data_IF_129586383407
#
_entry.id   IF_129586383407
#
_cell.length_a   1.000
_cell.length_b   1.000
_cell.length_c   1.000
_cell.angle_alpha   90.00
_cell.angle_beta   90.00
_cell.angle_gamma   90.00
#
_symmetry.space_group_name_H-M   'P 1'
#
loop_
_entity.id
_entity.type
_entity.pdbx_description
1 polymer ?
#
# COMPACT_ATOMS: atom_id res chain seq x y z
N UNK A 1 -12.35 12.65 3.25
CA UNK A 1 -10.92 12.24 2.73
C UNK A 1 -9.99 13.71 2.60
N UNK A 2 -10.77 14.62 2.05
CA UNK A 2 -9.50 16.05 1.13
C UNK A 2 -9.02 16.66 2.61
N UNK A 3 -9.60 16.94 3.86
CA UNK A 3 -8.78 16.83 4.97
C UNK A 3 -8.02 16.56 5.44
N UNK A 4 -8.10 15.23 5.72
CA UNK A 4 -7.24 13.97 5.90
C UNK A 4 -5.80 13.99 4.83
N UNK A 5 -6.15 14.09 3.34
CA UNK A 5 -5.26 14.21 1.91
C UNK A 5 -5.07 16.08 2.28
N UNK A 6 -4.90 16.49 3.29
CA UNK A 6 -4.62 17.74 3.36
C UNK A 6 -3.28 17.86 4.37
N UNK A 7 -3.76 17.02 5.58
CA UNK A 7 -2.84 17.17 6.54
C UNK A 7 -1.70 15.65 7.00
N UNK A 8 -1.65 15.10 6.08
CA UNK A 8 -1.16 13.85 6.54
C UNK A 8 0.13 13.66 4.85
N UNK A 9 1.43 12.92 5.24
CA UNK A 9 2.70 12.75 4.23
C UNK A 9 1.95 11.63 3.59
N UNK A 10 1.82 10.55 4.45
CA UNK A 10 1.49 9.21 3.38
C UNK A 10 -0.46 8.54 3.60
N UNK A 11 -0.93 8.07 2.59
CA UNK A 11 -2.32 7.94 2.87
C UNK A 11 -2.45 6.60 2.03
N UNK A 12 -2.46 5.46 2.85
CA UNK A 12 -2.81 4.06 2.31
C UNK A 12 -4.24 3.78 2.58
N UNK A 13 -4.85 2.92 1.74
CA UNK A 13 -6.21 2.57 1.68
C UNK A 13 -6.22 0.21 1.75
N UNK A 14 -6.47 0.34 2.95
CA UNK A 14 -6.37 -1.06 2.91
C UNK A 14 -7.64 -1.68 2.15
N UNK A 15 -7.46 -2.35 1.65
CA UNK A 15 -8.98 -3.68 0.61
C UNK A 15 -8.46 -4.89 0.55
N UNK A 16 -9.20 -5.59 0.64
CA UNK A 16 -10.35 -6.59 0.79
C UNK A 16 -11.09 -7.14 0.56
N UNK A 17 -11.25 -8.39 -0.16
CA UNK A 17 -12.79 -8.32 -0.66
C UNK A 17 -13.93 -8.83 0.46
N UNK A 18 -13.28 -8.96 1.70
CA UNK A 18 -13.94 -9.96 2.63
C UNK A 18 -13.19 -9.05 4.52
N UNK A 19 -13.82 -9.23 5.02
CA UNK A 19 -12.89 -9.44 6.49
C UNK A 19 -12.25 -10.33 6.45
N UNK A 20 -10.72 -9.56 6.86
CA UNK A 20 -9.65 -10.76 7.51
C UNK A 20 -9.27 -9.92 8.28
N UNK A 21 -9.52 -10.75 9.99
CA UNK A 21 -9.24 -10.22 11.41
C UNK A 21 -7.76 -10.41 11.36
N UNK A 22 -6.95 -11.18 10.98
CA UNK A 22 -5.53 -11.79 11.02
C UNK A 22 -4.77 -10.43 9.81
N UNK A 23 -5.20 -10.09 9.32
CA UNK A 23 -4.43 -9.19 8.23
C UNK A 23 -4.66 -8.00 9.11
N UNK A 24 -5.74 -7.72 9.35
CA UNK A 24 -6.12 -6.17 9.95
C UNK A 24 -5.35 -6.03 11.21
N UNK A 25 -5.74 -7.25 11.88
CA UNK A 25 -4.50 -7.40 13.33
C UNK A 25 -2.93 -7.11 13.15
N UNK A 26 -2.37 -7.57 12.33
CA UNK A 26 -1.05 -7.78 11.50
C UNK A 26 -0.99 -5.90 11.18
N UNK A 27 -1.61 -5.12 10.51
CA UNK A 27 -2.00 -3.74 10.19
C UNK A 27 -1.55 -2.73 11.43
N UNK A 28 -2.68 -3.24 12.48
CA UNK A 28 -2.71 -2.40 13.86
C UNK A 28 -1.61 -2.40 14.42
N UNK A 29 -0.85 -3.98 14.69
CA UNK A 29 0.07 -4.28 15.49
C UNK A 29 1.52 -3.68 14.24
N UNK A 30 1.69 -3.62 13.22
CA UNK A 30 2.45 -2.35 12.30
C UNK A 30 2.36 -1.13 12.59
N UNK A 31 1.24 -0.49 12.85
CA UNK A 31 1.17 0.55 13.41
C UNK A 31 1.70 1.02 14.49
N UNK A 32 1.18 0.62 15.27
CA UNK A 32 1.91 0.60 16.82
C UNK A 32 3.37 0.82 16.52
N UNK A 33 4.37 0.33 16.36
CA UNK A 33 5.41 -0.13 15.47
C UNK A 33 6.08 1.66 15.14
N UNK A 34 5.07 1.80 13.83
CA UNK A 34 4.74 3.19 12.91
C UNK A 34 4.68 4.19 13.49
N UNK A 35 3.75 4.14 14.70
CA UNK A 35 3.89 5.62 15.38
C UNK A 35 4.47 6.22 15.71
N UNK A 36 5.35 5.54 16.26
CA UNK A 36 6.50 5.14 17.38
C UNK A 36 7.70 6.11 16.19
N UNK A 37 7.75 5.77 14.92
CA UNK A 37 8.72 6.14 14.38
C UNK A 37 8.84 7.17 13.07
N UNK A 38 6.91 6.79 12.69
CA UNK A 38 6.46 7.80 11.54
C UNK A 38 6.04 9.32 12.13
N UNK A 39 5.69 8.86 12.97
CA UNK A 39 4.51 9.88 13.76
C UNK A 39 3.53 10.28 12.69
N UNK A 40 3.21 11.41 12.65
CA UNK A 40 1.99 12.06 11.49
C UNK A 40 2.53 11.95 10.34
N UNK A 41 3.33 10.99 9.70
CA UNK A 41 3.37 10.65 8.52
C UNK A 41 2.97 9.96 7.70
N UNK A 42 2.16 8.80 8.35
CA UNK A 42 1.30 7.65 7.72
C UNK A 42 -0.03 7.30 8.39
N UNK A 43 -0.93 7.52 7.02
CA UNK A 43 -2.41 6.73 7.93
C UNK A 43 -2.83 5.79 6.77
N UNK A 44 -3.63 5.04 7.59
CA UNK A 44 -4.31 4.05 6.77
C UNK A 44 -5.89 3.96 6.72
N UNK A 45 -6.24 4.11 6.05
CA UNK A 45 -7.98 4.19 5.43
C UNK A 45 -8.28 2.79 5.70
N UNK A 46 -9.62 2.46 6.31
CA UNK A 46 -9.69 1.25 6.50
C UNK A 46 -11.30 1.12 6.01
N UNK A 47 -11.94 0.37 4.87
CA UNK A 47 -13.11 0.57 4.71
C UNK A 47 -13.81 0.22 5.69
N UNK A 48 -14.99 1.21 5.87
CA UNK A 48 -16.09 0.66 6.80
C UNK A 48 -17.71 0.94 5.83
N UNK A 49 -18.55 0.68 6.81
CA UNK A 49 -19.83 0.41 6.01
C UNK A 49 -20.47 2.52 5.70
N UNK A 50 -20.17 2.93 6.44
CA UNK A 50 -19.87 4.87 5.93
C UNK A 50 -18.64 5.24 5.61
N UNK A 51 -17.89 4.92 4.74
CA UNK A 51 -16.86 5.75 4.27
C UNK A 51 -15.88 4.92 4.93
N UNK A 52 -14.81 5.61 5.41
CA UNK A 52 -13.20 5.06 5.92
C UNK A 52 -13.28 5.39 7.37
N UNK A 53 -12.79 4.31 8.30
CA UNK A 53 -11.90 4.53 9.51
C UNK A 53 -10.75 4.91 8.61
N UNK A 54 -10.26 5.67 10.08
CA UNK A 54 -8.90 6.18 10.06
C UNK A 54 -8.19 5.70 11.22
N UNK A 55 -7.19 5.32 10.50
CA UNK A 55 -6.29 4.28 12.29
C UNK A 55 -6.71 3.54 13.37
N UNK A 56 -8.17 2.98 12.79
CA UNK A 56 -8.85 2.86 13.48
C UNK A 56 -9.25 1.02 13.65
N UNK A 57 -9.57 0.63 14.66
CA UNK A 57 -9.99 -1.30 14.72
C UNK A 57 -11.58 -1.27 13.92
N UNK A 58 -11.60 -1.95 13.37
CA UNK A 58 -13.31 -2.29 12.74
C UNK A 58 -13.62 -3.61 12.82
N UNK A 59 -14.53 -3.63 13.22
CA UNK A 59 -15.92 -4.86 13.57
C UNK A 59 -15.80 -5.55 12.59
N UNK A 60 -15.96 -6.89 12.11
CA UNK A 60 -16.68 -7.70 10.48
C UNK A 60 -17.46 -7.27 10.25
N UNK A 61 -18.59 -7.00 11.16
CA UNK A 61 -19.95 -6.54 10.63
C UNK A 61 -20.00 -5.28 9.95
N UNK A 62 -18.79 -3.96 10.68
CA UNK A 62 -18.51 -3.06 10.45
C UNK A 62 -17.61 -2.60 8.51
N UNK A 63 -16.96 -3.37 8.38
CA UNK A 63 -16.43 -3.60 7.52
C UNK A 63 -16.92 -3.22 6.36
N UNK A 64 -16.72 -2.45 5.29
CA UNK A 64 -17.09 -1.98 4.17
C UNK A 64 -16.65 -2.66 2.76
N UNK A 65 -17.16 -3.92 3.26
CA UNK A 65 -17.15 -5.24 2.02
C UNK A 65 -17.36 -4.17 0.55
N UNK A 66 -18.88 -3.92 0.25
CA UNK A 66 -18.93 -2.87 -0.75
C UNK A 66 -18.39 -2.02 -1.57
N UNK A 67 -17.38 -1.10 -0.36
CA UNK A 67 -16.68 -0.22 -0.63
C UNK A 67 -15.62 -0.43 -1.04
N UNK A 68 -14.76 -1.47 -0.48
CA UNK A 68 -13.71 -2.39 -0.91
C UNK A 68 -13.79 -3.32 -1.90
N UNK A 69 -15.02 -3.66 -2.42
CA UNK A 69 -15.24 -4.08 -3.66
C UNK A 69 -15.06 -2.93 -4.60
N UNK A 70 -15.29 -2.09 -4.58
CA UNK A 70 -15.78 -1.28 -5.57
C UNK A 70 -14.30 0.01 -5.62
N UNK A 71 -13.30 -0.29 -5.26
CA UNK A 71 -12.03 0.06 -5.09
C UNK A 71 -11.32 -1.27 -6.03
N UNK A 72 -11.58 -2.34 -5.31
CA UNK A 72 -10.41 -2.66 -6.22
C UNK A 72 -11.46 -3.29 -7.70
N UNK A 73 -12.74 -3.49 -7.93
CA UNK A 73 -12.86 -3.71 -9.23
C UNK A 73 -11.90 -2.30 -10.30
N UNK A 74 -12.32 -1.34 -9.37
CA UNK A 74 -11.92 0.15 -10.28
C UNK A 74 -10.40 -0.11 -10.05
N UNK A 75 -9.32 -0.58 -9.72
CA UNK A 75 -8.23 -0.47 -10.27
C UNK A 75 -7.84 -2.06 -10.54
N UNK A 76 -9.03 -2.69 -11.20
CA UNK A 76 -8.64 -3.95 -11.37
C UNK A 76 -7.44 -5.27 -11.20
N UNK A 77 -7.65 -4.67 -9.58
CA UNK A 77 -6.83 -5.99 -8.62
C UNK A 77 -6.96 -7.44 -8.59
N UNK A 78 -5.98 -8.26 -9.13
CA UNK A 78 -6.19 -9.34 -8.95
C UNK A 78 -6.50 -10.07 -7.72
N UNK A 79 -7.50 -11.26 -7.35
CA UNK A 79 -7.62 -12.02 -6.28
C UNK A 79 -6.19 -12.19 -5.82
N UNK A 80 -4.92 -12.80 -6.45
CA UNK A 80 -3.90 -12.84 -5.88
C UNK A 80 -2.95 -11.88 -5.53
N UNK A 81 -3.28 -10.91 -5.45
CA UNK A 81 -2.77 -9.55 -5.16
C UNK A 81 -3.35 -9.15 -3.24
N UNK A 82 -4.56 -9.67 -3.41
CA UNK A 82 -5.19 -9.28 -1.95
C UNK A 82 -5.11 -10.15 -0.80
N UNK A 83 -4.68 -9.64 0.72
CA UNK A 83 -5.72 -8.10 0.37
C UNK A 83 -4.10 -7.58 0.30
N UNK A 84 -4.20 -6.39 0.13
CA UNK A 84 -3.46 -4.91 -0.21
C UNK A 84 -3.73 -3.88 0.36
N UNK A 85 -2.53 -2.85 0.20
CA UNK A 85 -2.70 -1.34 0.12
C UNK A 85 -2.21 -0.70 -0.69
N UNK A 86 -3.36 0.32 -1.40
CA UNK A 86 -3.82 0.86 -2.11
C UNK A 86 -3.08 2.11 -1.98
N UNK A 87 -2.32 2.75 -2.49
CA UNK A 87 -1.90 4.29 -2.65
C UNK A 87 -2.11 5.34 -3.76
N UNK A 88 -2.29 6.41 -3.38
CA UNK A 88 -2.40 7.41 -5.11
C UNK A 88 -1.03 8.03 -5.20
N UNK A 89 -0.55 8.09 -6.55
CA UNK A 89 0.74 8.37 -6.94
C UNK A 89 0.12 10.32 -7.34
N UNK A 90 1.41 10.28 -8.11
CA UNK A 90 1.14 11.83 -8.88
C UNK A 90 -0.07 11.97 -9.69
N UNK A 91 -1.38 13.07 -9.70
CA UNK A 91 -2.51 12.57 -10.55
C UNK A 91 -3.46 11.21 -10.09
N UNK A 92 -3.67 10.40 -11.43
CA UNK A 92 -5.11 9.68 -10.63
C UNK A 92 -4.27 8.32 -10.90
N UNK A 93 -3.07 8.16 -11.08
CA UNK A 93 -2.23 7.27 -10.76
C UNK A 93 -2.22 6.28 -9.60
N UNK A 94 -2.47 4.87 -9.11
CA UNK A 94 -2.54 4.43 -8.30
C UNK A 94 -1.45 2.99 -8.30
N UNK A 95 -1.17 2.78 -7.06
CA UNK A 95 -0.11 1.73 -7.06
C UNK A 95 -0.52 0.73 -5.77
N UNK A 96 -0.44 -0.61 -5.71
CA UNK A 96 -0.94 -1.44 -4.45
C UNK A 96 0.49 -1.89 -3.88
N UNK A 97 0.57 -2.07 -2.57
CA UNK A 97 1.41 -3.10 -2.22
C UNK A 97 0.34 -4.09 -1.91
N UNK A 98 0.81 -5.86 -2.37
CA UNK A 98 0.41 -6.75 -2.34
C UNK A 98 0.69 -7.28 -0.96
N UNK A 99 0.01 -7.71 0.00
CA UNK A 99 -0.02 -8.37 1.35
C UNK A 99 0.03 -10.14 1.09
N UNK A 100 -1.33 -10.02 0.01
CA UNK A 100 -2.33 -11.65 0.06
C UNK A 100 -0.45 -12.90 -0.64
N UNK A 101 -0.74 -13.82 0.65
CA UNK A 101 0.29 -14.92 0.66
C UNK A 101 1.37 -14.64 1.27
N UNK A 102 1.87 -13.61 1.98
CA UNK A 102 2.95 -13.49 3.17
C UNK A 102 2.91 -13.66 4.25
N UNK A 103 3.65 -14.12 4.73
CA UNK A 103 4.04 -14.45 6.32
C UNK A 103 3.62 -13.16 7.15
N UNK A 104 3.62 -13.04 8.67
CA UNK A 104 3.45 -11.84 9.47
C UNK A 104 4.42 -11.40 9.36
N UNK A 105 5.55 -12.03 9.62
CA UNK A 105 7.30 -11.46 9.85
C UNK A 105 7.43 -10.41 8.14
N UNK A 106 7.21 -11.22 7.27
CA UNK A 106 6.86 -10.36 5.78
C UNK A 106 6.14 -9.13 5.70
N UNK A 107 5.04 -9.47 6.53
CA UNK A 107 3.77 -8.32 6.66
C UNK A 107 4.42 -6.91 7.29
N UNK A 108 4.63 -7.34 8.41
CA UNK A 108 5.55 -6.08 8.69
C UNK A 108 6.16 -5.71 8.48
N UNK A 109 7.52 -6.54 7.95
CA UNK A 109 8.91 -6.05 7.42
C UNK A 109 8.68 -4.88 5.96
N UNK A 110 7.68 -5.43 5.18
CA UNK A 110 7.04 -4.76 4.27
C UNK A 110 6.64 -3.60 4.68
N UNK A 111 5.64 -3.30 5.61
CA UNK A 111 4.78 -2.02 6.01
C UNK A 111 6.37 -1.47 6.39
N UNK A 112 7.10 -1.85 7.51
CA UNK A 112 8.43 -1.24 8.32
C UNK A 112 8.77 -0.46 7.36
N UNK A 113 9.42 -1.55 5.87
CA UNK A 113 10.30 -0.11 5.08
C UNK A 113 9.44 1.07 4.27
N UNK A 114 8.31 0.75 4.16
CA UNK A 114 7.34 2.13 3.72
C UNK A 114 7.74 3.05 4.92
N UNK A 115 7.50 2.93 6.12
CA UNK A 115 8.15 3.96 7.01
C UNK A 115 9.02 4.69 7.03
N UNK A 116 10.39 3.65 7.18
CA UNK A 116 11.79 3.88 6.62
C UNK A 116 11.54 4.87 5.54
N UNK A 117 10.98 4.97 4.64
CA UNK A 117 11.07 5.68 3.14
C UNK A 117 10.50 7.24 3.63
N UNK A 118 8.87 7.10 4.41
CA UNK A 118 8.10 8.53 5.15
C UNK A 118 8.97 9.10 5.48
N UNK A 119 10.17 8.38 6.36
CA UNK A 119 10.83 9.24 7.66
C UNK A 119 11.98 9.99 6.80
N UNK A 120 12.17 9.33 5.97
CA UNK A 120 13.74 9.98 4.84
C UNK A 120 13.16 11.32 3.78
N UNK A 121 12.32 10.85 3.30
CA UNK A 121 11.47 11.40 2.78
C UNK A 121 10.99 12.81 3.92
N UNK A 122 10.15 12.98 5.05
CA UNK A 122 10.18 13.95 5.90
C UNK A 122 11.37 15.04 5.76
N UNK A 123 12.76 14.58 5.79
CA UNK A 123 13.64 15.39 5.60
C UNK A 123 14.41 15.84 4.45
N UNK A 124 13.89 15.28 3.67
CA UNK A 124 14.55 15.63 2.15
C UNK A 124 13.51 16.48 1.43
N UNK A 125 11.84 16.37 1.23
CA UNK A 125 10.74 16.66 0.96
C UNK A 125 9.92 18.13 0.79
N UNK A 126 9.21 18.26 -0.05
CA UNK A 126 8.65 19.65 -0.42
C UNK A 126 8.43 19.94 1.22
N UNK A 127 8.21 21.49 1.34
CA UNK A 127 7.58 21.65 2.49
C UNK A 127 6.00 21.83 2.83
N UNK A 128 5.42 21.95 1.52
CA UNK A 128 3.76 21.89 1.05
C UNK A 128 3.41 20.61 1.51
N UNK A 129 1.86 20.62 2.03
CA UNK A 129 1.26 18.82 2.41
C UNK A 129 1.07 18.20 1.29
N UNK A 130 0.26 18.43 0.20
CA UNK A 130 0.42 18.19 -1.19
C UNK A 130 1.44 17.67 -2.22
N UNK A 131 1.97 18.85 -2.21
CA UNK A 131 3.23 17.72 -2.84
C UNK A 131 4.71 17.39 -2.26
N UNK A 132 4.36 17.08 -0.74
CA UNK A 132 5.05 16.29 0.15
C UNK A 132 4.52 14.96 -0.17
N UNK A 133 3.19 14.82 0.13
CA UNK A 133 2.60 13.64 0.11
C UNK A 133 2.72 12.78 -1.75
N UNK A 134 2.48 13.36 -2.59
CA UNK A 134 2.73 12.83 -3.98
C UNK A 134 4.20 13.02 -4.25
N UNK A 135 5.19 13.53 -3.31
CA UNK A 135 6.71 12.84 -3.20
C UNK A 135 6.96 12.14 -2.49
N UNK A 136 6.38 11.66 -1.37
CA UNK A 136 5.78 10.41 -0.41
C UNK A 136 5.68 9.17 -1.17
N UNK A 137 4.88 9.33 -1.49
CA UNK A 137 3.66 8.20 -2.29
C UNK A 137 4.91 7.14 -3.78
N UNK A 138 4.90 8.63 -4.42
CA UNK A 138 6.37 8.52 -5.54
C UNK A 138 7.23 7.72 -5.03
N UNK A 139 8.13 8.14 -4.14
CA UNK A 139 9.15 6.93 -3.81
C UNK A 139 8.72 5.61 -3.03
N UNK A 140 7.76 5.66 -2.30
CA UNK A 140 7.23 4.58 -2.24
C UNK A 140 6.88 3.33 -3.09
N UNK A 141 6.21 4.13 -4.27
CA UNK A 141 5.72 3.73 -5.75
C UNK A 141 7.12 2.64 -6.58
N UNK A 142 7.98 3.62 -6.53
CA UNK A 142 9.38 3.33 -7.14
C UNK A 142 10.25 2.34 -6.42
N UNK A 143 10.07 2.25 -4.95
CA UNK A 143 10.43 1.43 -3.93
C UNK A 143 10.09 0.41 -4.59
N UNK A 144 8.67 0.05 -4.60
CA UNK A 144 8.00 -1.71 -4.90
C UNK A 144 8.30 -1.60 -6.31
N UNK A 145 8.20 -0.60 -7.43
CA UNK A 145 8.92 -1.51 -8.85
C UNK A 145 10.02 -1.42 -8.91
N UNK A 146 11.25 -1.15 -7.93
CA UNK A 146 12.96 -1.38 -7.73
C UNK A 146 12.66 -2.84 -7.31
N UNK A 147 11.82 -3.26 -6.55
CA UNK A 147 11.58 -4.64 -5.85
C UNK A 147 11.49 -5.36 -6.84
N UNK A 148 10.44 -5.40 -7.71
CA UNK A 148 9.00 -6.27 -8.48
C UNK A 148 10.71 -6.81 -9.55
N UNK A 149 11.34 -5.59 -10.14
CA UNK A 149 12.52 -5.80 -11.00
C UNK A 149 13.27 -6.66 -10.48
N UNK A 150 13.96 -6.57 -9.46
CA UNK A 150 15.22 -7.32 -8.91
C UNK A 150 14.62 -8.60 -8.34
N UNK A 151 13.46 -9.04 -8.47
CA UNK A 151 12.58 -10.43 -7.86
C UNK A 151 12.81 -11.11 -8.69
N UNK A 152 12.37 -10.41 -10.22
CA UNK A 152 12.21 -11.19 -11.36
C UNK A 152 13.52 -11.12 -12.12
N UNK A 153 13.80 -10.20 -11.93
CA UNK A 153 15.67 -10.86 -12.72
C UNK A 153 16.46 -11.75 -12.01
N UNK A 154 15.97 -12.25 -10.54
CA UNK A 154 16.70 -12.90 -9.52
C UNK A 154 15.66 -14.51 -10.16
N UNK A 155 14.28 -13.84 -10.10
CA UNK A 155 13.93 -15.65 -10.75
C UNK A 155 14.48 -15.78 -12.02
N UNK A 156 14.94 -15.14 -13.34
CA UNK A 156 16.02 -15.18 -14.31
C UNK A 156 16.98 -15.67 -14.40
N UNK A 157 17.19 -16.56 -13.82
CA UNK A 157 18.60 -17.40 -13.82
C UNK A 157 18.12 -17.99 -15.63
N UNK A 158 19.43 -17.96 -16.08
CA UNK A 158 19.13 -17.95 -17.68
C UNK A 158 18.89 -18.81 -18.36
N UNK A 159 17.56 -18.75 -19.29
CA UNK A 159 16.47 -19.99 -19.81
C UNK A 159 17.16 -18.85 -21.34
N UNK A 160 18.89 -18.91 -21.62
CA UNK A 160 18.92 -17.99 -22.79
C UNK A 160 18.10 -19.25 -24.24
N UNK A 161 16.88 -18.74 -24.24
CA UNK A 161 16.11 -19.17 -25.89
C UNK A 161 14.54 -19.00 -25.40
N UNK A 162 14.27 -17.81 -26.51
CA UNK A 162 12.55 -17.88 -26.59
C UNK A 162 11.62 -17.56 -25.35
N UNK A 163 11.20 -15.93 -24.80
CA UNK A 163 10.21 -15.59 -25.48
C UNK A 163 10.29 -13.93 -25.14
N UNK A 164 10.30 -13.52 -26.45
CA UNK A 164 9.54 -12.03 -26.62
C UNK A 164 7.97 -12.22 -26.32
N UNK A 165 7.84 -11.18 -25.50
CA UNK A 165 6.40 -11.17 -25.35
C UNK A 165 5.40 -11.15 -24.39
N UNK A 166 5.59 -11.21 -23.05
CA UNK A 166 4.73 -10.69 -22.27
C UNK A 166 4.65 -9.54 -21.67
N UNK A 167 3.78 -8.37 -21.98
CA UNK A 167 3.59 -7.11 -20.99
C UNK A 167 3.77 -7.45 -19.44
N UNK A 168 4.93 -7.03 -19.10
CA UNK A 168 5.06 -6.35 -17.71
C UNK A 168 3.87 -5.75 -17.16
N UNK A 169 2.48 -5.97 -16.74
CA UNK A 169 1.54 -5.33 -15.83
C UNK A 169 2.47 -4.17 -15.27
N UNK A 170 2.04 -2.97 -15.59
CA UNK A 170 2.71 -1.69 -14.93
C UNK A 170 2.18 -1.43 -13.53
N UNK A 171 1.03 -1.83 -13.51
CA UNK A 171 0.40 -1.91 -12.07
C UNK A 171 0.96 -3.01 -11.07
N UNK A 172 0.98 -4.17 -11.47
CA UNK A 172 0.88 -4.95 -10.07
C UNK A 172 2.28 -4.99 -9.50
N UNK A 173 2.63 -3.97 -8.07
CA UNK A 173 4.00 -4.32 -7.53
C UNK A 173 3.70 -4.89 -6.27
N UNK A 174 4.81 -5.73 -5.95
CA UNK A 174 5.44 -6.89 -5.63
C UNK A 174 4.80 -6.95 -3.72
#
# INVERSE_FOLDING_TARGET
>A
MKEIERERALVGVYVDRAYDREKIQWIMDAREGFDTHARDSWHLLIPVKNGYGVDTWVQPDEYGTVLAAGLIDKLEIRYAALPCIVFRAKGEEFYFLKLGGKTRDQFLEEIGRIADLARECAAQGPADPEGFRDYVNMQVANHLRRRKILSATRTAVPVLGALLGSAVDIGELV
#
